data_IF_075649944869
#
_entry.id   IF_075649944869
#
_cell.length_a   1.000
_cell.length_b   1.000
_cell.length_c   1.000
_cell.angle_alpha   90.00
_cell.angle_beta   90.00
_cell.angle_gamma   90.00
#
_symmetry.space_group_name_H-M   'P 1'
#
loop_
_entity.id
_entity.type
_entity.pdbx_description
1 polymer ?
#
# COMPACT_ATOMS: atom_id res chain seq x y z
N UNK A 1 8.61 9.71 -4.62
CA UNK A 1 8.07 8.66 -3.44
C UNK A 1 8.85 8.64 -1.62
N UNK A 2 7.97 8.88 -0.98
CA UNK A 2 8.50 9.02 0.43
C UNK A 2 8.30 7.25 1.16
N UNK A 3 8.17 6.38 0.55
CA UNK A 3 8.49 4.91 1.07
C UNK A 3 9.81 5.39 0.95
N UNK A 4 10.25 5.18 -0.26
CA UNK A 4 11.92 5.09 0.08
C UNK A 4 12.55 5.53 0.15
N UNK A 5 12.61 6.80 0.48
CA UNK A 5 13.12 7.98 1.89
C UNK A 5 13.44 7.25 3.20
N UNK A 6 12.47 6.69 4.02
CA UNK A 6 11.86 5.98 4.60
C UNK A 6 12.58 4.93 4.99
N UNK A 7 12.91 4.14 4.02
CA UNK A 7 12.98 2.40 4.12
C UNK A 7 11.95 1.80 4.73
N UNK A 8 10.48 2.21 4.72
CA UNK A 8 9.50 1.85 5.23
C UNK A 8 8.70 0.56 4.70
N UNK A 9 8.60 -0.19 5.59
CA UNK A 9 8.11 -1.78 4.69
C UNK A 9 7.05 -1.65 5.45
N UNK A 10 5.73 -2.10 4.04
CA UNK A 10 4.33 -1.83 4.50
C UNK A 10 3.65 -3.30 4.49
N UNK A 11 2.66 -3.91 5.22
CA UNK A 11 2.69 -4.80 5.54
C UNK A 11 0.59 -5.16 4.72
N UNK A 12 0.37 -6.04 4.13
CA UNK A 12 -0.80 -6.33 4.24
C UNK A 12 -1.98 -6.46 4.90
N UNK A 13 -2.67 -6.62 5.61
CA UNK A 13 -3.91 -7.13 6.96
C UNK A 13 -4.79 -7.80 6.27
N UNK A 14 -4.51 -7.99 4.39
CA UNK A 14 -5.63 -9.27 3.88
C UNK A 14 -4.60 -9.99 3.01
N UNK A 15 -5.29 -10.95 2.06
CA UNK A 15 -4.70 -11.62 1.11
C UNK A 15 -3.66 -10.92 0.37
N UNK A 16 -3.34 -9.33 -0.08
CA UNK A 16 -2.69 -8.60 -0.61
C UNK A 16 -3.51 -8.15 -2.30
N UNK A 17 -5.17 -8.61 -2.35
CA UNK A 17 -5.23 -8.25 -3.14
C UNK A 17 -6.45 -7.33 -3.05
N UNK A 18 -5.99 -6.15 -2.17
CA UNK A 18 -6.64 -5.04 -1.90
C UNK A 18 -7.05 -4.13 -3.96
N UNK A 19 -8.17 -4.08 -4.01
CA UNK A 19 -8.53 -3.38 -5.09
C UNK A 19 -8.65 -1.83 -4.61
N UNK A 20 -7.38 -1.23 -6.12
CA UNK A 20 -6.98 0.14 -5.31
C UNK A 20 -7.52 1.06 -6.35
N UNK A 21 -8.35 2.09 -6.05
CA UNK A 21 -9.04 3.24 -6.54
C UNK A 21 -8.76 4.62 -6.02
N UNK A 22 -9.75 5.47 -6.20
CA UNK A 22 -9.46 7.03 -5.73
C UNK A 22 -9.91 6.59 -4.33
N UNK A 23 -10.68 5.86 -3.94
CA UNK A 23 -11.42 5.90 -2.62
C UNK A 23 -10.59 5.26 -1.57
N UNK A 24 -10.12 3.83 -1.79
CA UNK A 24 -9.71 2.63 -1.26
C UNK A 24 -8.15 2.70 -1.61
N UNK A 25 -7.54 3.28 -2.61
CA UNK A 25 -5.92 3.25 -2.66
C UNK A 25 -5.02 3.82 -1.01
N UNK A 26 -5.58 4.42 -0.22
CA UNK A 26 -5.28 5.12 0.94
C UNK A 26 -5.36 3.43 2.12
N UNK A 27 -6.47 2.83 1.68
CA UNK A 27 -6.30 1.80 2.87
C UNK A 27 -5.51 0.10 2.82
N UNK A 28 -4.05 0.81 1.79
CA UNK A 28 -3.45 -0.92 1.80
C UNK A 28 -2.08 0.23 0.91
N UNK A 29 -1.45 0.97 1.96
CA UNK A 29 -0.36 1.05 1.58
C UNK A 29 0.77 0.39 0.65
N UNK A 30 0.93 -1.27 1.35
CA UNK A 30 1.28 -2.66 0.65
C UNK A 30 0.89 -2.46 -0.88
N UNK A 31 -0.39 -2.66 -0.77
CA UNK A 31 -1.12 -3.16 -2.26
C UNK A 31 -0.63 -1.93 -3.24
N UNK A 32 -0.69 -0.55 -2.65
CA UNK A 32 -0.78 0.65 -3.62
C UNK A 32 0.73 0.91 -3.75
N UNK A 33 1.53 0.65 -3.34
CA UNK A 33 2.99 0.32 -3.54
C UNK A 33 3.99 -0.53 -4.39
N UNK A 34 3.16 -1.96 -4.45
CA UNK A 34 3.62 -3.06 -5.48
C UNK A 34 3.60 -2.50 -6.74
#
# INVERSE_FOLDING_TARGET
RRSIQKNMVYTCHRDKNCIINKVTRNRCQYCRLQ
#
